data_IF_092664206048
#
_entry.id   IF_092664206048
#
_cell.length_a   1.000
_cell.length_b   1.000
_cell.length_c   1.000
_cell.angle_alpha   90.00
_cell.angle_beta   90.00
_cell.angle_gamma   90.00
#
_symmetry.space_group_name_H-M   'P 1'
#
loop_
_entity.id
_entity.type
_entity.pdbx_description
1 polymer ?
#
# COMPACT_ATOMS: atom_id res chain seq x y z
N UNK A 1 8.14 33.72 5.92
CA UNK A 1 9.20 33.55 6.55
C UNK A 1 9.81 33.42 5.62
N UNK A 2 11.34 33.73 6.51
CA UNK A 2 12.68 33.49 5.82
C UNK A 2 12.75 31.38 5.64
N UNK A 3 13.79 31.54 4.83
CA UNK A 3 14.00 29.85 4.40
C UNK A 3 14.78 29.57 5.63
N UNK A 4 15.67 30.10 6.38
CA UNK A 4 16.31 29.55 7.51
C UNK A 4 15.16 29.09 8.74
N UNK A 5 14.50 30.51 8.66
CA UNK A 5 13.44 30.33 9.97
C UNK A 5 12.45 29.11 9.15
N UNK A 6 12.14 28.76 8.33
CA UNK A 6 11.27 27.39 7.68
C UNK A 6 11.94 26.34 8.42
N UNK A 7 13.61 26.29 8.07
CA UNK A 7 14.45 25.03 7.95
C UNK A 7 14.50 24.93 9.83
N UNK A 8 14.49 25.84 10.29
CA UNK A 8 14.57 26.05 11.97
C UNK A 8 13.34 24.99 12.60
N UNK A 9 12.27 25.98 11.90
CA UNK A 9 11.00 25.76 12.35
C UNK A 9 10.92 23.85 12.02
N UNK A 10 11.11 23.39 10.93
CA UNK A 10 11.23 22.11 10.46
C UNK A 10 11.93 21.14 11.55
N UNK A 11 13.18 21.14 11.84
CA UNK A 11 13.87 20.72 12.64
C UNK A 11 13.33 20.28 14.18
N UNK A 12 12.88 21.52 14.37
CA UNK A 12 11.82 21.39 15.92
C UNK A 12 10.88 20.86 15.84
N UNK A 13 10.09 20.92 14.73
CA UNK A 13 8.75 20.53 14.96
C UNK A 13 8.50 18.63 14.36
N UNK A 14 10.02 18.54 13.86
CA UNK A 14 10.37 16.87 13.40
C UNK A 14 11.51 16.31 14.53
N UNK A 15 11.65 16.88 15.93
CA UNK A 15 12.67 16.75 16.07
C UNK A 15 12.95 14.82 16.70
N UNK A 16 11.31 14.37 17.64
CA UNK A 16 11.20 13.43 17.57
C UNK A 16 11.33 12.27 16.42
N UNK A 17 10.68 12.75 15.08
CA UNK A 17 11.06 11.60 13.94
C UNK A 17 12.60 11.93 13.29
N UNK A 18 13.03 13.18 13.50
CA UNK A 18 14.72 12.70 13.03
C UNK A 18 15.53 11.78 14.07
N UNK A 19 15.26 11.85 15.49
CA UNK A 19 15.84 11.22 16.17
C UNK A 19 15.57 9.59 16.29
N UNK A 20 14.28 9.17 15.62
CA UNK A 20 14.05 7.58 15.40
C UNK A 20 14.76 7.40 14.17
N UNK A 21 14.97 6.27 14.12
CA UNK A 21 15.76 5.26 13.30
C UNK A 21 14.67 4.99 12.52
N UNK A 22 14.38 5.44 10.83
CA UNK A 22 13.30 5.23 9.92
C UNK A 22 12.82 3.72 9.88
N UNK A 23 11.93 3.36 9.93
CA UNK A 23 11.29 1.59 9.82
C UNK A 23 12.09 1.09 7.79
N UNK A 24 11.73 2.21 7.20
CA UNK A 24 12.02 2.14 5.99
C UNK A 24 12.91 3.72 5.61
N UNK A 25 14.29 3.11 5.00
CA UNK A 25 15.26 4.06 4.12
C UNK A 25 14.74 4.78 3.08
N UNK A 26 15.31 6.06 2.25
CA UNK A 26 15.15 5.77 1.18
C UNK A 26 15.96 5.07 0.33
N UNK A 27 17.08 4.90 1.02
CA UNK A 27 17.68 3.67 -0.02
C UNK A 27 17.02 2.08 -0.10
N UNK A 28 16.21 1.92 1.38
CA UNK A 28 15.22 0.81 1.40
C UNK A 28 14.05 1.27 0.28
N UNK A 29 13.42 2.07 0.01
CA UNK A 29 12.40 2.67 -0.72
C UNK A 29 12.73 2.70 -2.50
N UNK A 30 13.82 3.05 -2.29
CA UNK A 30 14.37 2.75 -4.02
C UNK A 30 14.23 1.45 -4.24
N UNK A 31 15.05 0.47 -3.49
CA UNK A 31 14.96 -0.86 -3.49
C UNK A 31 13.58 -1.55 -3.68
N UNK A 32 12.60 -1.00 -3.20
CA UNK A 32 10.79 -1.76 -3.17
C UNK A 32 10.77 -1.11 -4.35
N UNK A 33 11.04 0.30 -5.33
CA UNK A 33 11.06 0.76 -6.19
C UNK A 33 11.63 -0.70 -7.73
N UNK A 34 12.66 -0.87 -7.46
CA UNK A 34 13.03 -1.75 -8.28
C UNK A 34 13.03 -3.24 -7.61
N UNK A 35 11.63 -3.53 -7.23
CA UNK A 35 11.30 -5.11 -6.89
C UNK A 35 12.24 -5.76 -5.48
N UNK A 36 13.39 -4.81 -4.96
CA UNK A 36 14.23 -5.99 -4.01
C UNK A 36 13.73 -5.88 -2.69
N UNK A 37 14.66 -6.49 -2.35
CA UNK A 37 14.60 -6.62 -0.66
C UNK A 37 15.01 -5.13 0.27
N UNK A 38 13.70 -4.45 1.03
CA UNK A 38 14.49 -3.56 1.61
C UNK A 38 15.64 -3.86 2.91
N UNK A 39 16.75 -3.34 2.85
CA UNK A 39 17.76 -3.54 3.92
C UNK A 39 17.43 -2.87 4.78
N UNK A 40 17.52 -3.29 6.25
CA UNK A 40 17.58 -2.89 7.54
C UNK A 40 18.59 -1.31 7.78
N UNK A 41 17.91 -0.74 8.58
CA UNK A 41 18.57 0.86 8.75
C UNK A 41 20.05 0.70 9.14
N UNK A 42 21.04 1.11 8.40
CA UNK A 42 22.32 1.40 8.77
C UNK A 42 22.89 2.74 8.78
N UNK A 43 23.01 2.98 10.06
CA UNK A 43 23.70 4.47 10.16
C UNK A 43 24.77 5.00 9.26
N UNK A 44 25.82 4.77 8.85
CA UNK A 44 26.79 4.22 8.39
C UNK A 44 26.35 4.24 6.81
N UNK A 45 25.17 4.07 6.37
CA UNK A 45 24.62 4.21 4.86
C UNK A 45 23.85 5.21 4.57
N UNK A 46 22.85 5.17 5.92
CA UNK A 46 21.52 5.66 5.62
C UNK A 46 21.78 7.09 6.26
N UNK A 47 22.97 7.75 6.68
CA UNK A 47 23.20 9.12 7.07
C UNK A 47 22.56 10.42 5.56
N UNK A 48 22.08 11.00 6.29
CA UNK A 48 20.51 12.02 4.97
C UNK A 48 21.68 12.96 4.63
N UNK A 49 23.19 12.94 4.15
CA UNK A 49 23.81 13.78 3.24
C UNK A 49 23.08 13.97 2.11
N UNK A 50 23.48 15.18 1.42
CA UNK A 50 23.29 15.77 0.16
C UNK A 50 23.45 14.76 -0.74
N UNK A 51 24.41 13.97 -1.19
CA UNK A 51 24.87 12.98 -2.28
C UNK A 51 23.65 12.04 -1.83
N UNK A 52 22.96 11.50 -0.59
CA UNK A 52 22.36 10.26 -0.46
C UNK A 52 20.97 10.42 -0.97
N UNK A 53 20.30 12.05 -0.40
CA UNK A 53 19.62 12.54 -0.62
C UNK A 53 19.30 12.32 -2.29
N UNK A 54 20.26 13.02 -3.26
CA UNK A 54 20.40 13.37 -4.54
C UNK A 54 20.16 11.85 -5.36
N UNK A 55 20.96 10.76 -4.71
CA UNK A 55 20.73 9.49 -5.31
C UNK A 55 19.21 8.37 -5.09
N UNK A 56 18.98 9.01 -3.70
CA UNK A 56 17.51 7.87 -3.20
C UNK A 56 16.03 8.78 -3.44
N UNK A 57 16.17 10.11 -2.99
CA UNK A 57 15.03 10.76 -3.17
C UNK A 57 14.31 10.56 -3.89
N UNK A 58 14.18 10.68 -5.26
CA UNK A 58 13.14 10.62 -6.34
C UNK A 58 12.23 8.99 -6.44
N UNK A 59 13.25 8.35 -6.35
CA UNK A 59 12.18 6.51 -6.08
C UNK A 59 12.08 6.54 -4.91
N UNK A 60 12.99 6.80 -4.08
CA UNK A 60 12.61 6.05 -2.45
C UNK A 60 11.39 6.41 -2.26
N UNK A 61 11.26 7.63 -2.01
CA UNK A 61 10.20 9.03 -1.05
C UNK A 61 8.80 8.51 -1.04
N UNK A 62 8.64 7.84 -2.44
CA UNK A 62 7.24 7.35 -2.39
C UNK A 62 6.97 6.25 -1.68
N UNK A 63 7.61 5.35 -1.29
CA UNK A 63 7.53 4.08 -0.42
C UNK A 63 7.55 4.11 0.83
N UNK A 64 8.08 5.34 1.18
CA UNK A 64 8.26 5.53 2.79
C UNK A 64 6.63 5.72 3.41
N UNK A 65 7.00 4.87 4.80
CA UNK A 65 5.54 4.58 5.44
C UNK A 65 5.59 6.27 6.38
N UNK A 66 4.62 6.46 7.08
CA UNK A 66 4.66 7.75 7.70
C UNK A 66 5.72 8.26 8.96
N UNK A 67 6.38 7.02 9.39
CA UNK A 67 7.12 7.62 10.18
C UNK A 67 8.32 7.51 9.45
N UNK A 68 9.00 6.95 8.47
CA UNK A 68 10.40 7.14 7.36
C UNK A 68 9.82 8.80 6.68
N UNK A 69 8.84 8.61 6.27
CA UNK A 69 8.53 9.84 5.48
C UNK A 69 8.80 11.17 6.62
N UNK A 70 8.27 11.53 7.69
CA UNK A 70 8.60 12.75 8.56
C UNK A 70 9.82 12.84 8.84
N UNK A 71 11.00 11.68 8.95
CA UNK A 71 12.42 11.46 9.41
C UNK A 71 12.95 12.05 8.59
N UNK A 72 12.74 12.04 6.98
CA UNK A 72 13.73 12.56 5.83
C UNK A 72 12.96 14.09 5.77
N UNK A 73 11.73 14.69 5.99
CA UNK A 73 10.96 16.10 5.85
C UNK A 73 12.15 17.01 5.90
N UNK A 74 12.34 17.30 6.99
CA UNK A 74 13.14 18.51 7.52
C UNK A 74 14.33 18.64 7.16
N UNK A 75 15.34 17.43 6.54
CA UNK A 75 17.07 17.40 5.83
C UNK A 75 16.61 17.61 4.68
N UNK A 76 15.56 16.90 3.33
CA UNK A 76 14.36 17.57 2.51
C UNK A 76 14.27 18.96 2.44
N UNK A 77 13.41 19.17 3.20
CA UNK A 77 13.72 20.63 3.40
C UNK A 77 14.65 21.63 3.53
N UNK A 78 15.24 21.67 4.26
CA UNK A 78 16.83 22.44 4.37
C UNK A 78 17.58 21.98 2.75
N UNK A 79 17.67 20.52 2.08
CA UNK A 79 18.09 20.84 0.97
C UNK A 79 17.61 21.52 -0.11
N UNK A 80 15.88 21.72 -0.15
CA UNK A 80 15.29 22.80 -0.80
C UNK A 80 16.01 23.88 -1.00
N UNK A 81 15.54 24.32 0.00
CA UNK A 81 15.91 25.80 0.56
C UNK A 81 17.03 26.59 0.54
N UNK A 82 17.99 25.38 0.70
CA UNK A 82 19.97 25.63 -0.14
C UNK A 82 19.98 25.46 -1.86
N UNK A 83 19.18 25.28 -2.19
CA UNK A 83 19.10 24.35 -3.53
C UNK A 83 17.84 25.17 -4.28
N UNK A 84 17.30 26.08 -4.44
CA UNK A 84 15.66 26.33 -5.15
C UNK A 84 15.56 25.96 -6.91
N UNK A 85 17.19 26.34 -6.94
CA UNK A 85 16.81 26.49 -8.93
C UNK A 85 17.93 24.71 -9.36
N UNK A 86 18.17 23.49 -8.26
CA UNK A 86 18.86 22.86 -8.15
C UNK A 86 17.86 22.18 -9.97
N UNK A 87 18.53 21.25 -10.28
CA UNK A 87 17.88 20.53 -11.12
C UNK A 87 18.18 19.24 -10.86
N UNK A 88 18.45 18.70 -10.04
CA UNK A 88 18.25 17.49 -9.11
C UNK A 88 16.75 17.21 -9.02
N UNK A 89 16.44 15.86 -9.30
CA UNK A 89 14.91 15.28 -8.96
C UNK A 89 14.95 15.32 -7.27
N UNK A 90 15.44 15.96 -6.14
CA UNK A 90 15.49 15.41 -5.42
C UNK A 90 13.96 16.70 -4.65
N UNK A 91 13.73 17.35 -5.82
CA UNK A 91 13.54 19.05 -5.35
C UNK A 91 11.82 18.59 -5.68
N UNK A 92 12.08 17.92 -6.97
CA UNK A 92 10.45 17.55 -7.28
C UNK A 92 10.40 16.40 -6.60
N UNK A 93 11.09 15.31 -6.02
CA UNK A 93 10.59 14.23 -4.94
C UNK A 93 10.30 14.66 -3.93
N UNK A 94 10.61 15.62 -3.36
CA UNK A 94 9.56 16.23 -2.06
C UNK A 94 8.42 17.02 -2.24
N UNK A 95 8.38 17.63 -3.77
CA UNK A 95 7.12 18.44 -3.92
C UNK A 95 5.71 17.18 -4.32
N UNK A 96 6.18 16.47 -5.31
CA UNK A 96 5.31 15.09 -5.49
C UNK A 96 5.33 14.37 -4.19
N UNK A 97 5.69 14.43 -3.19
CA UNK A 97 5.82 13.25 -1.97
C UNK A 97 4.47 14.29 -0.96
N UNK A 98 4.39 15.88 -1.48
CA UNK A 98 3.51 16.47 -0.51
C UNK A 98 2.51 16.86 -0.95
N UNK A 99 2.00 15.71 -2.40
CA UNK A 99 0.86 16.37 -3.66
C UNK A 99 0.15 14.94 -3.47
N UNK A 100 -1.42 15.22 -3.27
CA UNK A 100 -2.17 14.16 -3.92
C UNK A 100 -1.67 12.95 -5.26
N UNK A 101 -2.39 11.49 -5.61
CA UNK A 101 -2.77 11.12 -4.64
C UNK A 101 -1.41 10.28 -3.28
N UNK A 102 -1.88 10.90 -1.97
CA UNK A 102 -1.42 10.00 -0.97
C UNK A 102 -1.10 9.02 -1.24
N UNK A 103 -0.29 7.88 -0.43
CA UNK A 103 -0.30 6.59 -0.87
C UNK A 103 -1.44 6.07 0.60
N UNK A 104 -1.67 4.54 0.58
CA UNK A 104 -1.81 4.22 1.78
C UNK A 104 -1.32 2.99 2.40
N UNK A 105 -0.99 2.72 3.81
CA UNK A 105 -1.74 3.84 4.20
C UNK A 105 -1.22 5.22 4.11
N UNK A 106 -2.19 6.74 4.49
CA UNK A 106 -1.55 7.90 4.60
C UNK A 106 -0.92 8.25 5.41
N UNK A 107 0.11 9.22 4.90
CA UNK A 107 0.94 10.13 5.51
C UNK A 107 0.57 11.36 5.72
N UNK A 108 0.13 12.27 5.23
CA UNK A 108 -0.26 13.75 5.04
C UNK A 108 -1.09 14.08 6.03
N UNK A 109 -2.03 13.25 6.29
CA UNK A 109 -2.85 13.15 7.49
C UNK A 109 -2.67 13.03 9.08
N UNK A 110 -0.90 12.67 8.91
CA UNK A 110 -0.59 12.19 10.51
C UNK A 110 0.23 13.24 10.86
N UNK A 111 -0.08 14.08 9.84
CA UNK A 111 1.07 15.34 10.42
C UNK A 111 0.49 15.99 11.64
N UNK A 112 1.34 16.52 12.96
CA UNK A 112 0.63 17.15 13.72
C UNK A 112 0.59 18.62 13.16
N UNK A 113 -0.09 19.55 14.02
CA UNK A 113 -0.59 21.32 13.47
C UNK A 113 0.58 21.87 13.54
N UNK A 114 1.85 21.89 14.03
CA UNK A 114 3.01 22.62 13.92
C UNK A 114 3.62 21.54 12.83
N UNK A 115 3.59 20.67 12.81
CA UNK A 115 4.49 19.62 11.43
C UNK A 115 4.00 19.99 9.94
N UNK A 116 2.60 20.38 9.90
CA UNK A 116 1.84 20.87 8.65
C UNK A 116 1.96 22.28 8.28
N UNK A 117 1.96 22.85 9.53
CA UNK A 117 2.31 24.53 9.14
C UNK A 117 3.77 24.69 8.87
N UNK A 118 4.92 24.42 9.34
CA UNK A 118 5.79 23.90 8.37
C UNK A 118 6.12 23.61 7.25
N UNK A 119 4.97 22.53 6.70
CA UNK A 119 5.26 21.93 5.13
C UNK A 119 4.66 23.27 4.70
N UNK A 120 3.15 23.67 5.20
CA UNK A 120 2.55 24.57 4.56
C UNK A 120 3.64 26.09 4.13
N UNK A 121 4.20 26.71 4.96
CA UNK A 121 5.22 27.66 5.04
C UNK A 121 6.18 27.50 4.15
N UNK A 122 6.95 26.25 4.08
CA UNK A 122 7.63 25.59 2.91
C UNK A 122 7.19 26.27 1.59
N UNK A 123 6.03 25.15 1.22
CA UNK A 123 5.19 25.54 0.04
C UNK A 123 4.71 26.70 -0.47
N UNK A 124 4.68 27.78 0.61
CA UNK A 124 4.04 28.96 0.36
C UNK A 124 5.61 29.76 -0.35
N UNK A 125 6.39 29.54 0.23
CA UNK A 125 7.81 30.34 -0.01
C UNK A 125 8.31 29.96 -1.19
N UNK A 126 8.10 28.45 -1.70
CA UNK A 126 8.17 27.92 -3.08
C UNK A 126 7.81 28.91 -3.98
N UNK A 127 6.47 28.82 -3.52
CA UNK A 127 5.02 29.27 -4.67
C UNK A 127 5.01 30.60 -5.10
N UNK A 128 5.27 31.71 -3.97
CA UNK A 128 5.61 32.88 -4.05
C UNK A 128 7.20 33.53 -4.54
N UNK A 129 7.79 32.44 -4.59
CA UNK A 129 9.96 33.19 -4.98
C UNK A 129 9.73 33.28 -6.12
N UNK A 130 10.51 33.84 -6.55
CA UNK A 130 10.92 34.44 -7.81
C UNK A 130 11.62 33.48 -8.91
N UNK A 131 11.75 32.08 -8.31
CA UNK A 131 12.64 30.84 -9.10
C UNK A 131 11.65 30.48 -10.06
N UNK A 132 12.34 30.83 -11.44
CA UNK A 132 12.11 30.61 -12.86
C UNK A 132 11.77 29.35 -13.04
N UNK A 133 11.45 28.38 -12.37
CA UNK A 133 11.51 26.57 -12.58
C UNK A 133 10.08 26.07 -11.97
N UNK A 134 9.89 24.52 -12.28
CA UNK A 134 9.12 23.88 -12.51
C UNK A 134 8.51 23.43 -11.16
N UNK A 135 9.60 23.99 -10.09
CA UNK A 135 9.31 23.41 -8.29
C UNK A 135 8.16 24.55 -8.47
N UNK A 136 8.00 25.95 -8.50
CA UNK A 136 7.28 26.72 -8.41
C UNK A 136 5.72 26.56 -8.70
N UNK A 137 5.70 25.64 -9.81
CA UNK A 137 4.06 25.54 -10.01
C UNK A 137 3.61 24.20 -9.35
N UNK A 138 4.81 23.40 -9.65
CA UNK A 138 4.27 22.10 -8.25
C UNK A 138 3.97 22.24 -6.59
N UNK A 139 4.80 23.46 -6.39
CA UNK A 139 4.21 23.75 -5.02
C UNK A 139 3.04 24.47 -5.17
N UNK A 140 2.73 25.31 -6.05
CA UNK A 140 1.13 26.18 -5.78
C UNK A 140 0.05 24.99 -6.08
N UNK A 141 0.68 24.26 -7.00
CA UNK A 141 0.04 23.06 -7.09
C UNK A 141 -0.25 22.44 -5.45
N UNK A 142 0.65 21.42 -5.18
CA UNK A 142 0.53 20.98 -3.75
C UNK A 142 -0.08 21.78 -2.71
N UNK A 143 -0.48 23.22 -2.75
CA UNK A 143 -0.56 24.11 -1.96
C UNK A 143 -2.39 23.97 -2.11
N UNK A 144 -2.91 23.88 -3.59
CA UNK A 144 -4.74 23.88 -3.89
C UNK A 144 -4.90 22.44 -3.84
N UNK A 145 -4.40 21.48 -3.88
CA UNK A 145 -4.26 20.11 -4.03
C UNK A 145 -5.17 19.79 -2.66
N UNK A 146 -3.91 19.88 -1.71
CA UNK A 146 -3.77 19.18 0.20
C UNK A 146 -4.17 20.52 0.93
N UNK A 147 -2.74 21.63 0.76
CA UNK A 147 -2.38 22.06 2.69
C UNK A 147 -3.69 23.59 2.68
N UNK A 148 -3.80 24.24 1.71
CA UNK A 148 -4.69 25.53 1.72
C UNK A 148 -6.51 25.18 2.34
N UNK A 149 -6.72 25.44 3.05
CA UNK A 149 -8.52 25.94 3.46
C UNK A 149 -9.04 25.85 2.29
N UNK A 150 -9.81 24.33 2.59
CA UNK A 150 -10.98 24.47 1.60
C UNK A 150 -10.38 23.36 -0.44
N UNK A 151 -8.84 22.84 0.14
CA UNK A 151 -8.19 22.19 -0.82
C UNK A 151 -9.12 20.86 -1.80
N UNK A 152 -8.46 20.77 -2.34
CA UNK A 152 -9.54 20.30 -3.64
C UNK A 152 -9.43 18.58 -3.07
N UNK A 153 -8.48 18.20 -2.85
CA UNK A 153 -8.24 16.44 -2.46
C UNK A 153 -8.28 16.41 -1.10
N UNK A 154 -7.75 16.95 0.13
CA UNK A 154 -7.92 17.00 1.40
C UNK A 154 -9.50 16.19 2.00
N UNK A 155 -9.49 15.11 2.39
CA UNK A 155 -10.90 14.65 2.81
C UNK A 155 -11.23 14.59 3.80
N UNK A 156 -12.57 15.69 3.87
CA UNK A 156 -12.61 15.92 5.47
C UNK A 156 -13.47 14.88 6.60
N UNK A 157 -13.08 14.74 7.58
CA UNK A 157 -13.41 13.85 8.70
C UNK A 157 -14.78 13.46 8.45
N UNK A 158 -16.02 14.49 7.91
CA UNK A 158 -17.10 14.03 7.97
C UNK A 158 -17.25 12.95 6.36
N UNK A 159 -16.42 13.67 5.89
CA UNK A 159 -16.66 12.68 4.20
C UNK A 159 -16.30 10.97 4.57
N UNK A 160 -14.98 11.08 5.35
CA UNK A 160 -14.37 9.63 5.42
C UNK A 160 -15.22 9.04 6.54
N UNK A 161 -15.86 9.51 7.46
CA UNK A 161 -17.41 9.00 8.13
C UNK A 161 -18.18 8.59 7.57
N UNK A 162 -18.52 9.20 6.95
CA UNK A 162 -19.56 8.87 5.97
C UNK A 162 -19.36 7.69 4.85
N UNK A 163 -18.14 7.92 4.19
CA UNK A 163 -17.69 6.81 3.56
C UNK A 163 -17.62 5.27 4.49
N UNK A 164 -16.91 5.21 5.38
CA UNK A 164 -16.91 4.27 6.48
C UNK A 164 -18.33 3.14 6.95
N UNK A 165 -19.18 4.16 7.11
CA UNK A 165 -20.55 4.21 7.28
C UNK A 165 -21.34 3.72 6.58
N UNK A 166 -21.16 3.98 5.34
CA UNK A 166 -22.19 3.97 3.87
C UNK A 166 -22.40 2.22 3.99
N UNK A 167 -23.82 2.28 3.31
CA UNK A 167 -23.53 0.36 3.55
C UNK A 167 -23.27 -0.14 1.68
N UNK A 168 -22.49 -1.33 2.14
CA UNK A 168 -21.87 -1.94 0.72
C UNK A 168 -22.77 -2.73 0.44
N UNK A 169 -23.00 -2.67 -0.68
CA UNK A 169 -23.75 -3.47 -1.88
C UNK A 169 -22.79 -4.48 -2.27
N UNK A 170 -23.52 -5.77 -1.92
CA UNK A 170 -22.63 -7.01 -2.34
C UNK A 170 -23.16 -7.78 -3.62
N UNK A 171 -22.37 -8.16 -4.39
CA UNK A 171 -22.85 -9.02 -5.76
C UNK A 171 -22.36 -10.43 -5.51
N UNK A 172 -22.86 -11.48 -6.28
CA UNK A 172 -22.48 -12.92 -6.11
C UNK A 172 -21.46 -12.85 -7.43
N UNK A 173 -20.22 -13.36 -7.62
CA UNK A 173 -19.72 -13.66 -8.86
C UNK A 173 -19.80 -14.77 -8.79
N UNK A 174 -20.06 -15.46 -9.99
CA UNK A 174 -20.01 -16.89 -10.22
C UNK A 174 -19.02 -17.19 -11.48
N UNK A 175 -18.08 -17.88 -11.26
CA UNK A 175 -17.72 -18.39 -12.53
C UNK A 175 -17.22 -20.00 -12.47
N UNK A 176 -16.38 -20.32 -14.14
CA UNK A 176 -16.28 -22.08 -13.79
C UNK A 176 -15.41 -22.28 -12.76
N UNK A 177 -16.10 -23.38 -12.02
CA UNK A 177 -15.43 -24.17 -10.75
C UNK A 177 -15.52 -22.79 -9.79
N UNK A 178 -16.00 -21.81 -8.93
CA UNK A 178 -16.24 -21.19 -8.09
C UNK A 178 -17.28 -20.33 -7.96
N UNK A 179 -17.67 -19.83 -7.02
CA UNK A 179 -18.47 -18.68 -6.46
C UNK A 179 -17.89 -17.34 -5.73
N UNK A 180 -17.58 -16.57 -5.45
CA UNK A 180 -17.53 -15.10 -4.47
C UNK A 180 -18.46 -14.65 -4.27
N UNK A 181 -18.72 -13.73 -3.14
CA UNK A 181 -19.32 -12.80 -2.94
C UNK A 181 -18.57 -11.35 -2.32
N UNK A 182 -18.76 -10.34 -3.26
CA UNK A 182 -17.67 -9.50 -3.70
C UNK A 182 -18.57 -8.25 -3.28
N UNK A 183 -18.33 -6.88 -2.78
CA UNK A 183 -18.72 -5.28 -3.01
C UNK A 183 -18.74 -5.18 -4.09
N UNK A 184 -19.77 -4.77 -4.68
CA UNK A 184 -20.23 -4.28 -5.85
C UNK A 184 -18.96 -3.72 -6.85
N UNK A 185 -18.65 -2.26 -6.01
CA UNK A 185 -17.54 -2.07 -6.40
C UNK A 185 -15.98 -2.16 -7.06
N UNK A 186 -15.66 -3.43 -6.68
CA UNK A 186 -14.81 -4.08 -6.88
C UNK A 186 -14.35 -4.23 -8.37
N UNK A 187 -13.54 -4.03 -9.22
CA UNK A 187 -13.39 -4.59 -10.70
C UNK A 187 -12.54 -5.45 -10.75
N UNK A 188 -12.93 -6.60 -11.51
CA UNK A 188 -11.90 -7.76 -12.10
C UNK A 188 -10.65 -7.39 -13.19
N UNK A 189 -9.28 -7.85 -12.97
CA UNK A 189 -8.57 -7.83 -14.17
C UNK A 189 -8.97 -8.81 -15.05
N UNK A 190 -10.14 -9.30 -15.32
CA UNK A 190 -10.08 -10.65 -15.94
C UNK A 190 -9.88 -11.78 -15.95
N UNK A 191 -10.09 -12.82 -16.09
CA UNK A 191 -9.17 -14.15 -16.22
C UNK A 191 -8.03 -14.26 -16.97
N UNK A 192 -6.82 -14.81 -16.62
CA UNK A 192 -5.74 -14.90 -17.34
C UNK A 192 -5.31 -16.44 -17.19
N UNK A 193 -4.71 -16.83 -18.59
CA UNK A 193 -3.84 -18.22 -18.46
C UNK A 193 -2.59 -17.69 -18.20
N UNK A 194 -1.50 -18.85 -17.40
CA UNK A 194 -0.37 -18.51 -17.59
C UNK A 194 0.40 -20.11 -17.84
N UNK A 195 0.74 -20.26 -19.13
CA UNK A 195 0.95 -21.18 -19.53
C UNK A 195 2.00 -22.08 -18.83
N UNK A 196 3.01 -21.33 -18.48
CA UNK A 196 4.12 -22.03 -17.77
C UNK A 196 4.05 -22.67 -16.81
N UNK A 197 3.30 -22.06 -15.77
CA UNK A 197 2.67 -22.15 -14.78
C UNK A 197 1.06 -23.19 -14.62
N UNK A 198 0.24 -23.26 -16.01
CA UNK A 198 -0.57 -24.42 -16.16
C UNK A 198 -1.69 -23.93 -14.84
N UNK A 199 -1.72 -22.54 -14.54
CA UNK A 199 -2.39 -21.45 -14.17
C UNK A 199 -3.34 -20.88 -14.75
N UNK A 200 -4.89 -20.61 -14.17
CA UNK A 200 -5.27 -19.39 -14.41
C UNK A 200 -5.96 -18.73 -13.11
N UNK A 201 -5.59 -17.10 -13.25
CA UNK A 201 -5.71 -16.12 -11.79
C UNK A 201 -6.61 -15.18 -12.71
N UNK A 202 -7.73 -14.51 -11.91
CA UNK A 202 -8.15 -13.78 -11.62
C UNK A 202 -8.43 -12.99 -10.52
N UNK A 203 -7.94 -11.97 -10.65
CA UNK A 203 -7.85 -10.58 -9.76
C UNK A 203 -8.62 -9.54 -9.64
N UNK A 204 -9.08 -9.23 -8.82
CA UNK A 204 -10.14 -8.45 -7.97
C UNK A 204 -9.70 -7.12 -7.11
N UNK A 205 -10.06 -6.07 -7.63
CA UNK A 205 -9.46 -4.67 -6.26
C UNK A 205 -10.42 -3.79 -6.60
N UNK A 206 -10.91 -3.41 -5.48
CA UNK A 206 -11.26 -2.07 -4.98
C UNK A 206 -10.92 -1.99 -2.89
N UNK A 207 -12.17 -0.76 -2.95
CA UNK A 207 -11.96 -0.57 -1.26
C UNK A 207 -12.93 -1.20 -0.86
N UNK A 208 -12.47 -1.65 0.45
CA UNK A 208 -13.27 -2.27 1.82
C UNK A 208 -13.54 -1.54 2.70
N UNK A 209 -14.56 -1.51 3.46
CA UNK A 209 -14.91 -0.40 4.58
C UNK A 209 -14.71 1.07 3.85
N UNK A 210 -15.37 1.48 2.85
CA UNK A 210 -15.50 2.76 2.45
C UNK A 210 -14.07 3.46 1.85
N UNK A 211 -12.83 2.84 2.79
CA UNK A 211 -11.90 4.06 2.04
C UNK A 211 -10.12 2.71 2.16
N UNK A 212 -10.31 1.12 2.36
CA UNK A 212 -8.95 0.89 2.50
C UNK A 212 -9.13 -0.42 1.14
N UNK A 213 -7.84 -0.23 0.66
CA UNK A 213 -7.60 -0.94 -0.84
C UNK A 213 -7.26 -2.06 -0.32
N UNK A 214 -7.90 -2.79 -0.94
CA UNK A 214 -8.33 -4.33 -0.93
C UNK A 214 -7.60 -5.22 -2.52
N UNK A 215 -7.24 -6.16 -2.30
CA UNK A 215 -6.89 -7.16 -3.07
C UNK A 215 -7.15 -8.63 -2.95
N UNK A 216 -8.34 -9.22 -4.01
CA UNK A 216 -8.41 -10.38 -4.26
C UNK A 216 -8.41 -11.32 -5.08
N UNK A 217 -7.34 -12.82 -5.06
CA UNK A 217 -7.21 -13.24 -6.35
C UNK A 217 -7.58 -14.61 -5.89
N UNK A 218 -8.49 -15.11 -7.05
CA UNK A 218 -8.16 -16.32 -7.44
C UNK A 218 -7.27 -17.28 -8.42
N UNK A 219 -6.34 -18.31 -7.94
CA UNK A 219 -6.03 -19.44 -9.08
C UNK A 219 -6.60 -20.40 -8.95
N UNK A 220 -6.81 -21.08 -10.07
CA UNK A 220 -7.21 -22.15 -10.84
C UNK A 220 -5.85 -22.98 -11.11
N UNK A 221 -5.82 -24.27 -9.83
CA UNK A 221 -4.47 -24.96 -10.59
C UNK A 221 -4.58 -26.69 -10.27
N UNK A 222 -4.15 -27.24 -11.38
CA UNK A 222 -4.38 -28.64 -11.84
C UNK A 222 -3.56 -29.03 -10.72
N UNK A 223 -3.39 -30.46 -9.50
CA UNK A 223 -2.89 -31.09 -8.92
C UNK A 223 -1.61 -32.11 -9.69
N UNK A 224 -1.59 -32.48 -10.73
CA UNK A 224 -1.41 -33.04 -11.77
C UNK A 224 -0.09 -33.80 -10.75
N UNK A 225 -0.33 -34.23 -9.58
CA UNK A 225 0.93 -34.99 -8.74
C UNK A 225 1.66 -34.41 -7.62
N UNK A 226 0.92 -32.61 -8.18
CA UNK A 226 1.31 -32.41 -6.20
C UNK A 226 -0.14 -32.29 -5.31
N UNK A 227 0.20 -32.29 -4.18
CA UNK A 227 -0.33 -32.49 -3.17
C UNK A 227 -0.79 -31.12 -2.15
N UNK A 228 -2.11 -30.96 -2.04
CA UNK A 228 -2.47 -29.85 -1.73
C UNK A 228 -1.70 -29.34 -0.02
N UNK A 229 -0.62 -30.06 0.32
CA UNK A 229 0.15 -29.62 1.56
C UNK A 229 1.32 -29.03 0.80
N UNK A 230 1.74 -29.19 -0.04
CA UNK A 230 3.05 -28.96 -0.62
C UNK A 230 2.68 -27.54 -1.57
N UNK A 231 1.35 -27.15 -1.49
CA UNK A 231 0.90 -25.70 -1.83
C UNK A 231 0.70 -24.84 -0.51
N UNK A 232 0.33 -25.19 -0.18
CA UNK A 232 -0.20 -24.56 1.12
C UNK A 232 1.48 -24.11 1.76
N UNK A 233 2.15 -25.31 2.01
CA UNK A 233 4.04 -24.91 2.60
C UNK A 233 4.54 -23.88 1.53
N UNK A 234 4.43 -24.02 0.65
CA UNK A 234 4.84 -23.04 -0.80
C UNK A 234 4.06 -20.86 -0.56
N UNK A 235 2.70 -21.15 -0.13
CA UNK A 235 2.14 -20.36 0.27
C UNK A 235 2.40 -19.54 1.45
N UNK A 236 2.79 -20.58 2.40
CA UNK A 236 2.92 -19.97 3.86
C UNK A 236 4.40 -19.71 3.81
N UNK A 237 5.36 -20.25 3.12
CA UNK A 237 6.99 -19.28 2.95
C UNK A 237 6.87 -17.47 2.07
N UNK A 238 5.43 -17.02 1.50
CA UNK A 238 5.67 -15.94 1.23
C UNK A 238 4.96 -14.99 2.64
N UNK A 239 4.96 -15.57 3.68
CA UNK A 239 4.01 -14.90 4.55
C UNK A 239 5.12 -14.73 5.91
N UNK A 240 5.22 -13.46 6.08
CA UNK A 240 5.73 -13.27 7.27
C UNK A 240 5.05 -13.38 8.58
N UNK A 241 5.83 -13.52 10.00
CA UNK A 241 5.42 -13.84 10.95
C UNK A 241 4.23 -15.05 11.04
N UNK A 242 4.60 -15.66 10.37
CA UNK A 242 3.70 -17.15 9.97
C UNK A 242 4.00 -18.48 11.09
N UNK A 243 3.44 -17.81 12.23
CA UNK A 243 3.76 -19.29 13.20
C UNK A 243 1.97 -19.55 12.71
N UNK A 244 1.45 -19.99 11.72
CA UNK A 244 0.29 -20.53 11.57
C UNK A 244 0.51 -21.45 10.31
N UNK A 245 0.17 -22.73 11.05
CA UNK A 245 -0.07 -23.95 10.12
C UNK A 245 -1.54 -23.96 9.35
N UNK A 246 -1.23 -24.64 8.48
CA UNK A 246 -2.49 -24.24 7.61
C UNK A 246 -3.88 -25.45 8.47
N UNK A 247 -4.61 -24.67 8.69
CA UNK A 247 -6.21 -25.16 9.48
C UNK A 247 -6.79 -26.12 8.49
N UNK A 248 -7.46 -27.12 8.54
CA UNK A 248 -8.77 -27.27 7.85
C UNK A 248 -10.06 -26.37 8.04
N UNK A 249 -10.82 -26.15 6.98
CA UNK A 249 -11.62 -25.54 7.00
C UNK A 249 -12.71 -26.20 6.36
N UNK A 250 -13.96 -25.69 5.95
CA UNK A 250 -14.84 -26.07 5.12
C UNK A 250 -15.67 -25.06 4.16
N UNK A 251 -14.86 -25.25 2.90
CA UNK A 251 -15.59 -25.04 2.04
C UNK A 251 -16.57 -25.77 1.07
N UNK A 252 -17.48 -25.04 1.51
CA UNK A 252 -19.12 -25.80 0.10
C UNK A 252 -18.40 -26.22 -1.37
N UNK A 253 -18.80 -27.44 -1.44
CA UNK A 253 -18.33 -27.97 -3.02
C UNK A 253 -16.98 -28.86 -3.17
N UNK A 254 -15.96 -28.48 -1.87
CA UNK A 254 -14.75 -28.77 -2.14
C UNK A 254 -14.91 -30.03 -1.60
N UNK A 255 -13.81 -31.06 -1.93
CA UNK A 255 -13.67 -32.59 -1.25
C UNK A 255 -12.73 -32.36 0.09
N UNK A 256 -11.51 -31.65 0.32
CA UNK A 256 -10.94 -30.89 1.02
C UNK A 256 -10.82 -29.27 0.72
N UNK A 257 -10.38 -28.97 2.33
CA UNK A 257 -10.02 -27.30 2.16
C UNK A 257 -8.83 -27.42 3.17
N UNK A 258 -7.85 -26.40 3.16
CA UNK A 258 -7.50 -25.39 3.93
C UNK A 258 -7.47 -24.04 3.86
N UNK A 259 -6.78 -23.10 5.31
CA UNK A 259 -6.55 -21.82 5.16
C UNK A 259 -5.39 -22.12 6.25
N UNK A 260 -5.03 -20.51 5.67
CA UNK A 260 -3.61 -19.78 6.29
C UNK A 260 -4.10 -18.66 6.34
N UNK A 261 -4.03 -18.14 7.33
CA UNK A 261 -4.13 -16.58 7.61
C UNK A 261 -2.67 -15.55 8.31
N UNK A 262 -2.14 -14.39 7.83
CA UNK A 262 -0.62 -13.72 8.39
C UNK A 262 -0.65 -12.87 7.85
N UNK A 263 0.48 -12.63 8.11
CA UNK A 263 0.72 -11.28 7.52
C UNK A 263 1.94 -11.20 5.84
N UNK A 264 1.85 -10.15 5.51
CA UNK A 264 2.78 -10.04 4.34
C UNK A 264 2.98 -8.66 4.12
N UNK A 265 4.52 -8.46 3.13
CA UNK A 265 4.91 -7.23 3.19
C UNK A 265 4.07 -6.22 2.38
N UNK A 266 3.96 -5.13 3.37
CA UNK A 266 3.29 -3.95 2.53
C UNK A 266 4.66 -3.35 1.69
N UNK A 267 4.49 -2.21 1.46
CA UNK A 267 5.61 -1.45 1.21
C UNK A 267 7.00 -1.28 1.91
N UNK A 268 6.43 -1.04 3.42
CA UNK A 268 7.51 -0.77 4.59
C UNK A 268 7.22 -1.84 5.58
N UNK A 269 8.13 -1.87 6.34
CA UNK A 269 8.58 -3.47 6.92
C UNK A 269 7.40 -3.28 8.55
N UNK A 270 7.51 -1.61 8.78
CA UNK A 270 5.99 -1.25 10.20
C UNK A 270 4.97 -1.30 8.90
N UNK A 271 4.23 -1.18 8.23
CA UNK A 271 3.01 -1.50 7.28
C UNK A 271 3.09 -2.68 6.78
N UNK A 272 2.84 -3.97 7.30
CA UNK A 272 2.34 -5.03 6.77
C UNK A 272 1.14 -5.28 6.44
N UNK A 273 0.68 -5.68 5.29
CA UNK A 273 -0.81 -6.48 4.77
C UNK A 273 -1.06 -7.35 5.32
N UNK A 274 -2.61 -7.89 5.89
CA UNK A 274 -3.00 -9.14 6.02
C UNK A 274 -3.05 -9.99 4.93
N UNK A 275 -3.29 -11.21 4.90
CA UNK A 275 -3.80 -12.48 4.17
C UNK A 275 -4.73 -13.46 4.44
N UNK A 276 -5.60 -13.61 3.96
CA UNK A 276 -6.11 -15.02 4.18
C UNK A 276 -5.58 -15.46 2.99
N UNK A 277 -5.75 -17.04 3.23
CA UNK A 277 -5.50 -17.99 1.89
C UNK A 277 -5.72 -19.06 2.02
N UNK A 278 -7.23 -19.21 0.79
CA UNK A 278 -8.06 -20.89 1.32
C UNK A 278 -7.40 -21.30 0.09
N UNK A 279 -7.20 -23.05 0.09
CA UNK A 279 -7.19 -23.60 -1.13
C UNK A 279 -8.13 -24.60 -0.55
N UNK A 280 -8.75 -25.14 -2.10
CA UNK A 280 -9.78 -26.15 -1.98
C UNK A 280 -9.91 -26.89 -3.18
N UNK A 281 -9.61 -27.85 -3.15
CA UNK A 281 -9.47 -29.32 -3.95
C UNK A 281 -10.91 -29.47 -4.03
N UNK A 282 -11.44 -29.76 -5.71
CA UNK A 282 -11.65 -30.23 -6.49
C UNK A 282 -11.81 -31.15 -7.57
N UNK A 283 -11.95 -32.16 -7.48
CA UNK A 283 -11.45 -33.46 -8.45
C UNK A 283 -10.26 -33.52 -8.56
N UNK A 284 -9.46 -32.97 -9.56
CA UNK A 284 -7.56 -33.41 -10.16
C UNK A 284 -7.26 -31.57 -10.15
N UNK A 285 -8.01 -30.54 -9.59
CA UNK A 285 -7.64 -29.28 -9.41
C UNK A 285 -7.74 -28.49 -7.69
N UNK A 286 -7.12 -27.10 -7.65
CA UNK A 286 -6.89 -26.38 -6.24
C UNK A 286 -7.21 -25.06 -6.88
N UNK A 287 -8.09 -24.58 -6.20
CA UNK A 287 -8.86 -23.16 -6.25
C UNK A 287 -7.95 -22.90 -4.73
N UNK A 288 -7.20 -21.81 -5.40
CA UNK A 288 -6.39 -20.89 -4.60
C UNK A 288 -7.72 -19.71 -4.49
N UNK A 289 -8.24 -19.09 -3.36
CA UNK A 289 -8.51 -17.51 -3.02
C UNK A 289 -7.55 -17.18 -2.17
N UNK A 290 -6.94 -16.10 -2.14
CA UNK A 290 -6.36 -15.03 -1.55
C UNK A 290 -6.97 -13.82 -1.07
N UNK A 291 -7.25 -12.95 -0.03
CA UNK A 291 -7.68 -11.97 0.08
C UNK A 291 -6.52 -11.01 0.71
N UNK A 292 -6.77 -10.42 0.06
CA UNK A 292 -5.09 -9.67 1.48
C UNK A 292 -6.12 -7.83 1.04
N UNK A 293 -5.13 -7.67 2.56
CA UNK A 293 -5.57 -5.91 2.71
C UNK A 293 -4.58 -5.19 3.92
N UNK A 294 -5.33 -4.52 4.64
CA UNK A 294 -4.71 -3.41 5.66
C UNK A 294 -5.42 -3.92 6.93
N UNK A 295 -4.71 -3.95 8.22
CA UNK A 295 -5.08 -4.29 9.23
C UNK A 295 -6.32 -3.55 9.84
N UNK A 296 -7.37 -3.53 9.91
CA UNK A 296 -8.15 -2.85 10.69
C UNK A 296 -9.33 -3.93 11.33
N UNK A 297 -9.80 -3.85 12.29
CA UNK A 297 -11.22 -4.74 12.86
C UNK A 297 -12.17 -4.85 12.05
N UNK A 298 -12.89 -4.11 11.44
CA UNK A 298 -14.12 -3.74 10.37
C UNK A 298 -13.50 -4.47 9.08
N UNK A 299 -12.30 -4.19 8.59
CA UNK A 299 -11.53 -4.86 7.30
C UNK A 299 -11.38 -5.81 7.47
N UNK A 300 -11.27 -6.91 9.13
CA UNK A 300 -11.08 -7.92 9.11
C UNK A 300 -12.23 -8.69 8.87
N UNK A 301 -13.29 -8.45 9.63
CA UNK A 301 -14.29 -8.36 9.87
C UNK A 301 -15.13 -8.85 8.12
N UNK A 302 -14.96 -8.16 7.49
CA UNK A 302 -15.28 -7.79 5.79
C UNK A 302 -14.25 -9.03 5.01
N UNK A 303 -12.96 -9.41 5.67
CA UNK A 303 -12.73 -10.08 5.04
C UNK A 303 -12.97 -11.85 4.89
N UNK A 304 -13.14 -11.47 6.41
CA UNK A 304 -14.15 -12.81 6.68
C UNK A 304 -15.50 -13.47 6.53
N UNK A 305 -16.17 -12.08 6.24
CA UNK A 305 -17.62 -12.33 5.67
C UNK A 305 -17.31 -12.81 4.08
N UNK A 306 -16.35 -12.40 2.91
CA UNK A 306 -15.98 -12.63 1.78
C UNK A 306 -15.19 -13.96 2.12
N UNK A 307 -14.41 -14.35 2.78
CA UNK A 307 -13.78 -15.96 2.65
C UNK A 307 -14.87 -17.10 3.17
N UNK A 308 -15.93 -16.33 4.00
CA UNK A 308 -17.32 -17.52 4.62
C UNK A 308 -17.93 -17.69 3.29
N UNK A 309 -18.24 -16.61 2.16
CA UNK A 309 -19.32 -16.66 1.33
C UNK A 309 -18.27 -17.53 -0.01
N UNK A 310 -16.86 -17.77 0.37
CA UNK A 310 -15.84 -18.72 -0.98
C UNK A 310 -17.37 -19.94 -0.88
N UNK A 311 -17.10 -20.49 -2.49
CA UNK A 311 -17.82 -21.73 -2.34
C UNK A 311 -17.03 -21.80 -3.94
N UNK A 312 -17.28 -23.96 -3.92
CA UNK A 312 -16.64 -24.51 -5.13
C UNK A 312 -17.88 -24.90 -5.61
N UNK A 313 -18.23 -24.45 -7.12
CA UNK A 313 -19.41 -24.50 -7.64
C UNK A 313 -18.90 -26.53 -8.71
N UNK A 314 -19.90 -27.38 -9.00
CA UNK A 314 -19.55 -28.03 -9.69
C UNK A 314 -19.59 -27.47 -11.06
N UNK A 315 -18.11 -27.90 -11.53
CA UNK A 315 -18.24 -28.29 -13.12
C UNK A 315 -19.60 -29.03 -13.90
N UNK A 316 -20.83 -28.22 -14.23
CA UNK A 316 -21.66 -28.26 -15.13
C UNK A 316 -20.55 -29.70 -16.13
N UNK A 317 -21.40 -30.74 -16.13
CA UNK A 317 -21.11 -31.37 -17.28
C UNK A 317 -20.94 -30.52 -18.71
N UNK A 318 -19.94 -30.59 -19.37
CA UNK A 318 -19.94 -29.99 -20.52
C UNK A 318 -20.65 -31.31 -21.65
N UNK A 319 -21.93 -30.97 -21.87
CA UNK A 319 -23.00 -32.02 -22.43
C UNK A 319 -22.00 -31.87 -23.88
N UNK A 320 -21.63 -31.95 -24.71
CA UNK A 320 -20.73 -31.85 -25.97
C UNK A 320 -19.87 -32.87 -26.59
#
# INVERSE_FOLDING_TARGET
MTRDEIVRRAFEAFRADVEAAPPLTLRGGNAVDGYDEAEPFDPARDEPTDAYIEGFAFWGLGYLDAQSWRHYLPRLIHYVCRRPDDPAMAVEALIRSLRPPDRYPPRLVTLTAEQEAVVVAFLETLALGDGTGHGREDAQQALEEWWLPGARHRPRPEDVAALRSAPVTYHVVERAGYRLTLPAAFASSGARHIAEESRTVEVWSGMLCGDVPTMIAVNLTPLAGRHLRQIMERAAAGLRAASVEPRSVRVPGATRSERLDGMTRGNSPAEPERMAIVAAVVGQEVVLLTVRSWPRDDVEVAMEGIVGAFAILARGAESG
#
